data_IF_974310029193
#
_entry.id   IF_974310029193
#
_cell.length_a   1.000
_cell.length_b   1.000
_cell.length_c   1.000
_cell.angle_alpha   90.00
_cell.angle_beta   90.00
_cell.angle_gamma   90.00
#
_symmetry.space_group_name_H-M   'P 1'
#
loop_
_entity.id
_entity.type
_entity.pdbx_description
1 polymer ?
#
# COMPACT_ATOMS: atom_id res chain seq x y z
N UNK A 1 17.48 15.91 21.15
CA UNK A 1 17.63 15.38 20.11
C UNK A 1 17.99 13.35 20.86
N UNK A 2 17.03 12.68 20.51
CA UNK A 2 17.09 11.55 20.69
C UNK A 2 17.96 10.88 19.76
N UNK A 3 18.01 11.02 18.62
CA UNK A 3 19.64 10.54 18.05
C UNK A 3 20.93 11.04 17.89
N UNK A 4 20.97 12.33 18.74
CA UNK A 4 22.69 12.57 19.30
C UNK A 4 22.57 11.70 20.13
N UNK A 5 21.71 11.64 21.64
CA UNK A 5 21.87 11.18 22.55
C UNK A 5 22.10 9.27 22.04
N UNK A 6 21.81 9.21 21.14
CA UNK A 6 21.71 7.62 20.77
C UNK A 6 22.96 6.91 19.74
N UNK A 7 24.38 8.07 19.43
CA UNK A 7 25.51 8.29 18.73
C UNK A 7 25.09 7.95 17.07
N UNK A 8 24.09 8.21 16.57
CA UNK A 8 23.98 8.19 15.42
C UNK A 8 24.01 9.86 14.98
N UNK A 9 25.39 9.51 14.42
CA UNK A 9 25.85 11.09 13.68
C UNK A 9 25.84 11.74 12.32
N UNK A 10 24.53 10.57 11.97
CA UNK A 10 24.03 10.73 10.33
C UNK A 10 22.65 11.53 10.23
N UNK A 11 23.18 12.95 9.84
CA UNK A 11 22.14 13.52 9.51
C UNK A 11 20.80 13.53 8.58
N UNK A 12 21.08 11.92 8.10
CA UNK A 12 20.42 11.39 6.92
C UNK A 12 18.96 10.40 7.59
N UNK A 13 19.74 9.95 8.99
CA UNK A 13 18.88 8.36 9.47
C UNK A 13 17.85 9.65 10.86
N UNK A 14 16.65 10.21 10.51
CA UNK A 14 15.77 10.68 11.25
C UNK A 14 14.97 9.89 11.78
N UNK A 15 14.28 8.85 11.61
CA UNK A 15 13.67 7.87 12.03
C UNK A 15 13.95 6.85 12.93
N UNK A 16 13.96 6.21 14.22
CA UNK A 16 14.55 5.36 14.81
C UNK A 16 13.20 4.68 14.51
N UNK A 17 13.75 3.28 14.46
CA UNK A 17 12.60 2.35 14.85
C UNK A 17 13.48 1.33 16.23
N UNK A 18 12.89 0.82 17.32
CA UNK A 18 13.54 -0.02 18.29
C UNK A 18 12.89 -1.17 18.09
N UNK A 19 13.58 -2.49 18.60
CA UNK A 19 13.24 -3.75 18.37
C UNK A 19 13.83 -4.03 19.90
N UNK A 20 12.58 -5.00 20.38
CA UNK A 20 12.61 -5.42 21.85
C UNK A 20 12.96 -6.93 21.30
N UNK A 21 14.22 -7.78 22.00
CA UNK A 21 14.04 -9.66 21.80
C UNK A 21 12.62 -9.93 22.06
N UNK A 22 12.78 -11.37 21.62
CA UNK A 22 11.78 -12.08 22.28
C UNK A 22 12.06 -12.72 23.28
N UNK A 23 11.03 -13.23 24.64
CA UNK A 23 11.74 -13.86 25.70
C UNK A 23 12.67 -15.13 24.73
N UNK A 24 11.97 -15.47 23.86
CA UNK A 24 12.18 -17.02 23.29
C UNK A 24 12.42 -16.49 21.94
N UNK A 25 13.58 -17.42 20.88
CA UNK A 25 13.22 -17.50 19.74
C UNK A 25 13.79 -19.49 19.26
N UNK A 26 13.12 -19.36 18.28
CA UNK A 26 13.83 -21.09 17.42
C UNK A 26 14.78 -20.87 17.15
N UNK A 27 15.46 -22.39 17.28
CA UNK A 27 16.82 -23.01 16.90
C UNK A 27 17.07 -22.76 15.38
N UNK A 28 16.38 -23.18 14.36
CA UNK A 28 15.92 -22.72 13.18
C UNK A 28 15.06 -22.27 12.59
N UNK A 29 15.71 -20.98 11.33
CA UNK A 29 14.45 -20.45 10.78
C UNK A 29 13.42 -21.32 10.16
N UNK A 30 12.34 -20.75 9.94
CA UNK A 30 11.32 -21.13 9.16
C UNK A 30 11.42 -20.57 7.28
N UNK A 31 11.51 -21.85 6.14
CA UNK A 31 11.87 -21.03 5.09
C UNK A 31 10.67 -20.54 4.51
N UNK A 32 10.63 -19.52 3.60
CA UNK A 32 9.84 -19.05 3.31
C UNK A 32 8.90 -19.75 2.28
N UNK A 33 9.07 -20.55 1.04
CA UNK A 33 8.25 -21.25 0.69
C UNK A 33 7.43 -22.42 1.38
N UNK A 34 8.03 -22.62 2.91
CA UNK A 34 7.54 -23.17 3.32
C UNK A 34 6.18 -22.68 3.87
N UNK A 35 6.32 -21.77 4.35
CA UNK A 35 5.16 -20.39 4.92
C UNK A 35 3.84 -20.40 3.66
N UNK A 36 4.49 -20.31 2.58
CA UNK A 36 3.89 -19.60 1.21
C UNK A 36 3.10 -20.92 1.10
N UNK A 37 3.61 -21.99 0.97
CA UNK A 37 3.15 -23.72 0.93
C UNK A 37 1.80 -23.76 1.50
N UNK A 38 2.16 -23.67 3.02
CA UNK A 38 0.97 -23.66 4.50
C UNK A 38 -0.14 -23.17 3.85
N UNK A 39 -0.35 -22.13 4.06
CA UNK A 39 -1.45 -21.65 3.23
C UNK A 39 -1.39 -20.80 2.13
N UNK A 40 -1.67 -20.97 1.13
CA UNK A 40 -0.95 -19.89 -0.16
C UNK A 40 -2.22 -18.98 -0.43
N UNK A 41 -3.36 -19.26 0.12
CA UNK A 41 -4.16 -18.20 -0.02
C UNK A 41 -3.77 -16.81 1.04
N UNK A 42 -3.66 -17.49 1.92
CA UNK A 42 -3.61 -15.98 2.79
C UNK A 42 -2.49 -15.49 3.00
N UNK A 43 -1.34 -16.06 2.61
CA UNK A 43 -0.34 -15.49 2.39
C UNK A 43 0.44 -14.67 1.65
N UNK A 44 -0.77 -13.37 0.55
CA UNK A 44 -0.72 -13.85 -0.45
C UNK A 44 -0.15 -12.03 -0.72
N UNK A 45 0.67 -11.36 0.53
CA UNK A 45 1.52 -10.26 0.93
C UNK A 45 2.99 -10.86 1.06
N UNK A 46 3.34 -12.10 1.88
CA UNK A 46 4.16 -12.35 1.66
C UNK A 46 5.30 -12.79 1.20
N UNK A 47 4.94 -13.11 -0.25
CA UNK A 47 5.39 -12.75 -1.47
C UNK A 47 6.67 -11.94 -1.95
N UNK A 48 6.21 -10.87 -1.48
CA UNK A 48 7.08 -9.83 -1.38
C UNK A 48 8.31 -9.48 -0.46
N UNK A 49 7.75 -9.85 0.49
CA UNK A 49 8.63 -9.76 2.25
C UNK A 49 10.40 -9.51 1.74
N UNK A 50 10.61 -10.30 0.78
CA UNK A 50 12.29 -10.21 0.26
C UNK A 50 13.23 -8.88 -0.40
N UNK A 51 11.76 -8.05 -0.91
CA UNK A 51 12.11 -7.14 -0.91
C UNK A 51 11.80 -5.40 -0.23
N UNK A 52 11.12 -5.92 0.99
CA UNK A 52 10.54 -4.54 1.24
C UNK A 52 10.84 -4.81 2.95
N UNK A 53 11.40 -3.50 3.63
CA UNK A 53 12.33 -3.94 4.95
C UNK A 53 11.00 -4.21 5.68
N UNK A 54 9.36 -3.63 5.51
CA UNK A 54 8.26 -4.01 6.30
C UNK A 54 7.11 -4.12 5.39
N UNK A 55 6.22 -4.89 6.07
CA UNK A 55 4.98 -5.75 5.76
C UNK A 55 3.97 -5.10 7.06
N UNK A 56 2.99 -4.90 6.57
CA UNK A 56 1.64 -5.17 7.16
C UNK A 56 0.88 -6.34 6.90
N UNK A 57 0.62 -7.27 8.27
CA UNK A 57 0.50 -8.40 7.98
C UNK A 57 -1.14 -8.78 8.45
N UNK A 58 -2.04 -8.61 7.70
CA UNK A 58 -3.72 -8.94 8.45
C UNK A 58 -3.67 -9.82 9.75
N UNK A 59 -4.43 -9.74 10.65
CA UNK A 59 -4.94 -10.24 11.61
C UNK A 59 -5.28 -12.35 11.65
N UNK A 60 -5.45 -12.35 9.84
CA UNK A 60 -5.20 -13.89 9.48
C UNK A 60 -4.10 -14.34 9.33
N UNK A 61 -3.26 -13.30 8.41
CA UNK A 61 -1.82 -13.87 8.17
C UNK A 61 -1.21 -14.24 9.43
N UNK A 62 -1.43 -13.01 10.63
CA UNK A 62 -0.32 -13.21 11.70
C UNK A 62 -0.80 -14.23 12.43
N UNK A 63 -2.35 -14.82 12.39
CA UNK A 63 -2.62 -16.26 13.22
C UNK A 63 -1.77 -17.22 12.57
N UNK A 64 -2.09 -17.18 11.31
CA UNK A 64 -1.35 -18.23 10.21
C UNK A 64 -0.11 -18.69 10.27
N UNK A 65 0.98 -17.46 10.57
CA UNK A 65 2.21 -17.26 10.97
C UNK A 65 2.16 -18.05 12.07
N UNK A 66 1.55 -17.36 13.39
CA UNK A 66 2.06 -18.05 14.60
C UNK A 66 1.67 -19.71 14.85
N UNK A 67 0.43 -19.95 14.03
CA UNK A 67 0.58 -21.80 13.15
C UNK A 67 1.46 -22.28 12.90
N UNK A 68 2.24 -21.77 12.37
CA UNK A 68 3.08 -22.36 11.83
C UNK A 68 4.49 -22.63 12.39
N UNK A 69 4.31 -21.02 13.25
CA UNK A 69 5.72 -21.35 14.54
C UNK A 69 5.39 -22.66 15.25
N UNK A 70 4.18 -22.39 15.64
CA UNK A 70 3.81 -23.43 16.77
C UNK A 70 3.29 -25.42 16.16
N UNK A 71 3.22 -25.41 15.14
CA UNK A 71 3.25 -26.59 14.28
C UNK A 71 4.86 -27.12 13.91
N UNK A 72 5.67 -26.60 14.38
CA UNK A 72 7.09 -27.26 14.10
C UNK A 72 7.66 -27.74 15.37
N UNK A 73 6.80 -27.98 16.69
CA UNK A 73 6.93 -27.91 17.96
C UNK A 73 9.01 -28.04 17.76
N UNK A 74 9.35 -27.19 17.51
CA UNK A 74 11.28 -26.58 17.80
C UNK A 74 11.34 -26.42 19.51
N UNK A 75 12.69 -26.95 19.65
CA UNK A 75 12.65 -26.34 20.58
C UNK A 75 13.22 -25.22 20.73
N UNK A 76 12.59 -24.30 21.84
CA UNK A 76 12.62 -22.94 22.46
C UNK A 76 14.04 -22.58 22.74
N UNK A 77 15.09 -22.08 22.24
CA UNK A 77 15.95 -21.32 22.90
C UNK A 77 15.64 -20.10 23.42
N UNK A 78 16.01 -20.07 24.63
CA UNK A 78 16.09 -18.34 25.55
C UNK A 78 16.94 -17.71 24.97
N UNK A 79 16.81 -16.67 24.58
CA UNK A 79 17.32 -15.06 24.04
C UNK A 79 18.58 -15.45 24.54
N UNK A 80 19.37 -15.25 23.47
CA UNK A 80 21.13 -15.26 24.20
C UNK A 80 21.47 -14.26 24.84
N UNK A 81 21.48 -13.76 26.14
CA UNK A 81 21.91 -12.31 26.49
C UNK A 81 23.24 -12.08 26.30
N UNK A 82 23.35 -11.38 25.48
CA UNK A 82 24.83 -10.44 25.08
C UNK A 82 25.15 -10.59 23.73
N UNK A 83 24.06 -11.03 22.27
CA UNK A 83 24.67 -10.52 21.41
C UNK A 83 23.87 -9.33 20.84
N UNK A 84 22.97 -9.07 21.42
CA UNK A 84 22.44 -7.78 21.55
C UNK A 84 21.95 -7.36 22.70
N UNK A 85 22.76 -5.96 23.36
CA UNK A 85 22.67 -6.13 24.52
C UNK A 85 21.03 -4.84 24.77
N UNK A 86 20.43 -5.35 25.62
CA UNK A 86 19.34 -4.83 25.94
C UNK A 86 19.28 -3.31 26.33
N UNK A 87 18.74 -2.34 25.35
CA UNK A 87 18.91 -1.41 25.66
C UNK A 87 17.43 -0.28 26.02
N UNK A 88 17.71 -1.06 27.59
CA UNK A 88 16.22 -0.25 28.13
C UNK A 88 16.13 0.84 28.15
N UNK A 89 17.35 1.60 28.09
CA UNK A 89 17.87 2.65 28.33
C UNK A 89 16.94 3.79 27.07
N UNK A 90 16.92 3.15 25.87
CA UNK A 90 16.27 3.92 25.05
C UNK A 90 15.11 3.63 24.78
N UNK A 91 14.50 2.52 25.14
CA UNK A 91 13.19 1.68 25.34
C UNK A 91 12.20 2.86 25.74
N UNK A 92 12.94 2.97 27.65
CA UNK A 92 12.29 3.65 28.47
C UNK A 92 12.26 5.21 27.95
N UNK A 93 13.52 5.66 27.30
CA UNK A 93 13.57 7.12 27.13
C UNK A 93 12.25 7.60 25.89
N UNK A 94 12.54 6.47 24.92
CA UNK A 94 10.82 6.29 23.34
C UNK A 94 9.44 6.06 24.53
N UNK A 95 9.42 5.20 25.45
CA UNK A 95 8.20 4.92 26.08
C UNK A 95 7.58 6.21 26.54
N UNK A 96 8.55 6.93 27.26
CA UNK A 96 8.35 8.52 27.82
C UNK A 96 7.57 9.46 27.15
N UNK A 97 7.94 9.56 25.88
CA UNK A 97 7.78 9.99 25.10
C UNK A 97 6.42 10.05 23.74
N UNK A 98 5.82 8.29 24.02
CA UNK A 98 5.30 7.84 22.84
C UNK A 98 3.77 7.45 24.00
N UNK A 99 3.04 8.31 23.54
CA UNK A 99 1.99 8.30 24.04
C UNK A 99 1.27 7.02 23.39
N UNK A 100 0.03 6.12 24.13
CA UNK A 100 -0.24 4.74 23.88
C UNK A 100 -0.57 4.13 22.97
N UNK A 101 -0.56 5.21 21.53
CA UNK A 101 -0.96 5.25 19.88
C UNK A 101 0.31 6.07 19.73
N UNK A 102 1.48 5.71 19.12
CA UNK A 102 2.03 6.25 18.39
C UNK A 102 1.86 6.31 16.92
N UNK A 103 1.15 7.40 16.42
CA UNK A 103 0.31 8.09 15.15
C UNK A 103 1.98 8.44 14.40
N UNK A 104 2.43 7.91 13.40
CA UNK A 104 3.05 8.86 12.46
C UNK A 104 1.89 9.91 12.28
N UNK A 105 2.83 11.16 11.84
CA UNK A 105 1.86 12.44 11.53
C UNK A 105 2.65 12.34 10.08
N UNK A 106 2.22 12.36 8.94
CA UNK A 106 1.99 12.34 8.12
C UNK A 106 2.86 13.46 6.81
N UNK A 107 2.40 14.97 8.12
CA UNK A 107 2.74 16.19 7.91
C UNK A 107 4.26 16.21 8.29
N UNK A 108 4.37 15.92 9.23
CA UNK A 108 5.98 16.21 9.83
C UNK A 108 6.93 14.63 9.08
N UNK A 109 6.47 13.93 8.60
CA UNK A 109 7.58 13.35 7.55
C UNK A 109 7.46 14.09 6.19
N UNK A 110 6.11 14.19 5.69
CA UNK A 110 6.22 15.53 4.42
C UNK A 110 7.30 16.46 4.64
N UNK A 111 7.36 17.44 5.60
CA UNK A 111 7.65 18.16 5.52
C UNK A 111 9.37 18.24 5.91
N UNK A 112 9.58 16.93 6.04
CA UNK A 112 11.08 16.74 5.84
C UNK A 112 11.37 16.02 4.45
N UNK A 113 11.07 15.83 3.49
CA UNK A 113 10.80 15.36 2.62
C UNK A 113 10.26 15.88 1.72
N UNK A 114 9.96 17.57 1.16
CA UNK A 114 9.82 18.14 0.48
C UNK A 114 10.45 18.93 -0.43
N UNK A 115 10.48 19.17 -1.18
CA UNK A 115 11.83 19.92 -2.05
C UNK A 115 10.97 20.84 -2.84
N UNK A 116 10.59 21.86 -2.76
CA UNK A 116 9.93 22.98 -3.52
C UNK A 116 7.84 22.38 -3.19
N UNK A 117 7.26 22.40 -4.45
CA UNK A 117 5.68 22.23 -3.83
C UNK A 117 6.01 20.63 -4.26
N UNK A 118 7.38 20.16 -4.19
CA UNK A 118 6.82 18.26 -4.60
C UNK A 118 7.50 17.50 -3.49
N UNK A 119 7.07 16.44 -3.44
CA UNK A 119 7.43 15.05 -2.81
C UNK A 119 8.84 14.51 -3.14
N UNK A 120 9.83 14.59 -2.25
CA UNK A 120 11.56 14.44 -2.92
C UNK A 120 11.41 12.82 -2.89
N UNK A 121 10.56 12.31 -2.30
CA UNK A 121 10.64 10.59 -2.34
C UNK A 121 9.22 10.15 -2.52
N UNK A 122 9.27 8.59 -3.45
CA UNK A 122 8.06 8.12 -3.76
C UNK A 122 6.88 7.43 -2.52
N UNK A 123 8.06 6.98 -1.38
CA UNK A 123 7.05 6.50 -0.39
C UNK A 123 6.93 7.19 0.38
N UNK A 124 7.40 8.63 0.63
CA UNK A 124 6.68 9.75 1.31
C UNK A 124 5.32 10.34 0.83
N UNK A 125 5.35 9.94 -0.45
CA UNK A 125 4.00 10.45 -0.92
C UNK A 125 2.73 9.01 -0.91
N UNK A 126 3.09 8.10 -0.71
CA UNK A 126 2.72 6.61 -0.29
C UNK A 126 2.02 6.80 0.30
N UNK A 127 3.12 7.09 1.91
CA UNK A 127 2.65 7.16 3.19
C UNK A 127 1.73 8.45 3.68
N UNK A 128 1.39 9.40 2.62
CA UNK A 128 0.95 10.12 2.92
C UNK A 128 -0.99 10.40 2.06
N UNK A 129 -0.75 9.77 1.34
CA UNK A 129 -1.69 9.10 0.62
C UNK A 129 -2.57 8.05 0.94
N UNK A 130 -2.08 7.38 2.05
CA UNK A 130 -2.58 6.17 2.22
C UNK A 130 -3.20 6.57 4.20
N UNK A 131 -2.21 7.74 4.73
CA UNK A 131 -3.00 8.46 5.51
C UNK A 131 -3.78 9.20 5.25
N UNK A 132 -4.32 9.99 4.31
CA UNK A 132 -4.88 10.81 4.01
C UNK A 132 -6.91 9.93 3.28
N UNK A 133 -6.25 8.72 2.57
CA UNK A 133 -7.22 7.80 2.40
C UNK A 133 -8.21 7.16 3.35
N UNK A 134 -7.49 6.89 4.55
CA UNK A 134 -7.54 6.39 5.68
C UNK A 134 -8.56 7.56 6.38
N UNK A 135 -8.43 9.02 6.49
CA UNK A 135 -8.84 10.11 7.04
C UNK A 135 -9.78 10.21 6.13
N UNK A 136 -10.00 9.85 4.98
CA UNK A 136 -11.44 10.50 3.97
C UNK A 136 -10.43 11.45 3.31
N UNK A 137 -9.62 12.15 3.41
CA UNK A 137 -9.32 13.53 2.91
C UNK A 137 -9.28 13.50 1.58
N UNK A 138 -8.75 12.42 0.68
CA UNK A 138 -8.92 12.59 -0.67
C UNK A 138 -10.42 12.56 -1.48
N UNK A 139 -11.19 13.20 -1.24
CA UNK A 139 -12.50 13.65 -1.56
C UNK A 139 -12.79 13.44 -2.67
N UNK A 140 -12.10 13.35 -3.92
CA UNK A 140 -12.62 12.99 -5.51
C UNK A 140 -12.79 11.46 -5.31
N UNK A 141 -12.17 10.31 -4.13
CA UNK A 141 -11.99 8.90 -4.33
C UNK A 141 -12.98 8.76 -3.17
N UNK A 142 -14.16 9.50 -2.46
CA UNK A 142 -14.52 8.81 -1.02
C UNK A 142 -13.97 8.04 -0.02
N UNK A 143 -14.77 7.76 0.71
CA UNK A 143 -14.38 6.87 1.80
C UNK A 143 -14.00 5.55 1.71
N UNK A 144 -12.86 4.65 2.04
CA UNK A 144 -12.87 3.49 2.01
C UNK A 144 -12.31 2.88 3.97
N UNK A 145 -12.94 1.77 3.67
CA UNK A 145 -12.79 0.69 5.00
C UNK A 145 -12.00 0.01 5.59
N UNK A 146 -11.09 -0.17 4.10
CA UNK A 146 -9.78 -0.45 4.07
C UNK A 146 -8.48 0.29 3.40
N UNK A 147 -7.11 0.13 3.52
CA UNK A 147 -6.44 0.55 2.77
C UNK A 147 -5.21 -0.43 2.84
N UNK A 148 -4.44 -0.42 1.81
CA UNK A 148 -3.24 -1.52 2.02
C UNK A 148 -2.13 -0.76 1.09
N UNK A 149 -0.96 -0.66 1.20
CA UNK A 149 -0.02 -0.46 0.29
C UNK A 149 0.57 -1.71 -0.63
N UNK A 150 1.71 -1.70 -1.66
CA UNK A 150 2.34 -2.06 -2.09
C UNK A 150 2.37 -3.46 -2.59
N UNK A 151 0.43 -3.80 -3.04
CA UNK A 151 0.04 -5.46 -2.47
C UNK A 151 0.48 -5.47 -4.32
N UNK A 152 0.59 -6.70 -4.11
CA UNK A 152 0.90 -8.00 -5.30
C UNK A 152 -0.34 -8.07 -6.08
N UNK A 153 0.20 -7.68 -7.59
CA UNK A 153 -0.77 -7.65 -8.83
C UNK A 153 -0.65 -8.51 -9.97
N UNK A 154 0.30 -9.91 -9.34
CA UNK A 154 0.94 -11.15 -10.29
C UNK A 154 1.09 -12.01 -9.54
N UNK A 155 0.72 -13.02 -9.40
CA UNK A 155 0.98 -13.86 -8.09
C UNK A 155 1.55 -15.08 -9.08
N UNK A 156 2.04 -15.22 -10.33
CA UNK A 156 2.62 -16.15 -10.97
C UNK A 156 3.58 -15.67 -11.84
N UNK A 157 4.10 -14.76 -11.69
CA UNK A 157 4.94 -13.97 -12.02
C UNK A 157 6.23 -14.61 -10.90
N UNK A 158 7.62 -14.65 -11.10
CA UNK A 158 8.70 -15.17 -10.18
C UNK A 158 8.84 -13.62 -9.24
N UNK A 159 9.21 -13.58 -8.16
CA UNK A 159 9.09 -12.66 -7.05
C UNK A 159 10.08 -11.42 -7.85
N UNK A 160 11.18 -11.56 -8.49
CA UNK A 160 11.72 -10.46 -9.14
C UNK A 160 11.10 -9.20 -9.61
N UNK A 161 10.11 -9.90 -10.60
CA UNK A 161 9.36 -9.52 -11.48
C UNK A 161 8.15 -9.44 -11.10
N UNK A 162 7.34 -9.19 -9.79
CA UNK A 162 5.92 -8.94 -9.30
C UNK A 162 5.88 -7.64 -9.13
N UNK A 163 4.69 -7.49 -10.29
CA UNK A 163 4.58 -6.09 -10.10
C UNK A 163 3.54 -5.70 -9.19
N UNK A 164 3.41 -4.19 -8.53
CA UNK A 164 2.85 -4.03 -7.07
C UNK A 164 2.00 -3.49 -7.66
N UNK A 165 0.42 -2.88 -6.71
CA UNK A 165 -0.02 -1.92 -6.56
C UNK A 165 0.13 -1.12 -5.52
N UNK A 166 0.73 0.11 -5.52
CA UNK A 166 1.15 1.10 -4.85
C UNK A 166 -0.28 1.60 -3.47
N UNK A 167 -1.37 1.89 -3.82
CA UNK A 167 -2.33 1.31 -3.18
C UNK A 167 -4.07 0.87 -3.62
N UNK A 168 -3.48 -0.25 -2.68
CA UNK A 168 -5.29 -1.07 -3.01
C UNK A 168 -6.21 -0.83 -1.64
N UNK A 169 -7.16 0.03 -1.81
CA UNK A 169 -8.10 0.58 -1.01
C UNK A 169 -9.59 -0.78 -1.13
N UNK A 170 -10.52 -1.34 -0.17
CA UNK A 170 -11.77 -1.61 -0.12
C UNK A 170 -12.72 -1.13 0.37
N UNK A 171 -14.30 -0.88 -0.05
CA UNK A 171 -15.60 -0.73 0.74
C UNK A 171 -16.25 -2.01 0.93
N UNK A 172 -16.77 -2.17 2.11
CA UNK A 172 -17.21 -3.09 2.10
C UNK A 172 -18.73 -2.96 2.45
N UNK A 173 -19.55 -3.71 2.50
CA UNK A 173 -20.96 -3.95 2.77
C UNK A 173 -21.25 -3.46 3.80
N UNK A 174 -22.64 -3.24 4.26
CA UNK A 174 -22.96 -2.37 4.98
C UNK A 174 -22.73 -3.31 6.33
N UNK A 175 -22.28 -3.34 7.69
CA UNK A 175 -22.40 -3.90 8.66
C UNK A 175 -21.71 -5.37 8.66
N UNK A 176 -20.52 -5.61 7.37
CA UNK A 176 -20.18 -6.69 6.98
C UNK A 176 -18.63 -6.45 6.74
N UNK A 177 -17.58 -7.46 6.66
CA UNK A 177 -16.22 -6.80 6.41
C UNK A 177 -16.19 -7.65 4.59
N UNK A 178 -17.61 -7.95 4.22
CA UNK A 178 -17.63 -8.13 2.78
C UNK A 178 -17.08 -7.08 1.46
N UNK A 179 -15.99 -7.54 0.85
CA UNK A 179 -15.35 -6.13 0.54
C UNK A 179 -16.62 -5.85 -1.03
N UNK A 180 -16.78 -5.26 -1.75
CA UNK A 180 -18.20 -4.63 -2.73
C UNK A 180 -17.47 -3.79 -3.66
N UNK A 181 -16.51 -2.78 -3.29
CA UNK A 181 -15.43 -2.40 -4.51
C UNK A 181 -13.94 -1.98 -4.04
N UNK A 182 -13.29 -1.49 -5.06
CA UNK A 182 -11.85 -1.88 -5.08
C UNK A 182 -11.23 -0.55 -5.33
N UNK A 183 -10.22 -0.11 -4.82
CA UNK A 183 -9.44 1.10 -5.63
C UNK A 183 -8.14 0.32 -5.62
N UNK A 184 -7.69 0.85 -6.92
CA UNK A 184 -6.47 0.67 -7.39
C UNK A 184 -5.99 2.27 -7.55
N UNK A 185 -4.50 2.41 -6.84
CA UNK A 185 -3.97 3.76 -6.87
C UNK A 185 -2.56 3.59 -7.76
N UNK A 186 -2.23 4.01 -8.17
CA UNK A 186 -0.45 4.39 -8.78
C UNK A 186 -0.06 5.86 -8.20
N UNK A 187 1.04 5.47 -7.63
CA UNK A 187 1.48 7.29 -6.97
C UNK A 187 2.61 7.36 -8.23
N UNK A 188 2.88 8.82 -8.52
CA UNK A 188 4.07 9.08 -9.10
C UNK A 188 4.72 10.24 -8.21
N UNK A 189 5.91 10.55 -7.89
CA UNK A 189 6.18 11.87 -7.23
C UNK A 189 6.19 13.05 -8.15
N UNK A 190 6.57 13.04 -9.37
CA UNK A 190 7.01 13.66 -10.70
C UNK A 190 6.14 13.52 -11.56
N UNK A 191 5.93 13.67 -12.91
CA UNK A 191 5.17 13.27 -13.84
C UNK A 191 4.67 12.10 -13.85
N UNK A 192 2.98 11.98 -13.93
CA UNK A 192 2.96 10.27 -14.74
C UNK A 192 2.71 10.16 -16.42
N UNK A 193 2.69 9.08 -16.83
CA UNK A 193 3.22 9.03 -18.38
C UNK A 193 2.31 8.15 -18.50
N UNK A 194 2.24 7.70 -20.36
CA UNK A 194 1.32 7.13 -21.03
C UNK A 194 1.62 5.42 -20.31
N UNK A 195 2.97 5.04 -20.04
CA UNK A 195 3.17 3.55 -19.52
C UNK A 195 2.47 3.67 -18.14
N UNK A 196 2.39 4.76 -17.19
CA UNK A 196 1.81 4.76 -15.98
C UNK A 196 0.40 4.51 -15.99
N UNK A 197 -0.66 4.83 -17.23
CA UNK A 197 -2.01 4.37 -17.23
C UNK A 197 -1.93 3.01 -17.52
N UNK A 198 -1.21 2.36 -18.85
CA UNK A 198 -0.82 0.88 -19.01
C UNK A 198 -0.95 -0.02 -17.68
N UNK A 199 0.09 0.51 -16.94
CA UNK A 199 0.23 -0.33 -15.71
C UNK A 199 -1.13 -0.38 -14.36
N UNK A 200 -1.91 1.03 -14.38
CA UNK A 200 -2.90 0.46 -14.02
C UNK A 200 -4.11 -0.11 -14.38
N UNK A 201 -3.97 -0.10 -15.98
CA UNK A 201 -5.06 -0.37 -16.23
C UNK A 201 -4.48 -2.25 -16.02
N UNK A 202 -3.48 -2.31 -16.15
CA UNK A 202 -3.00 -4.09 -15.91
C UNK A 202 -3.93 -4.55 -14.63
N UNK A 203 -3.25 -3.50 -13.67
CA UNK A 203 -3.79 -3.32 -12.14
C UNK A 203 -5.56 -3.70 -12.05
N UNK A 204 -6.30 -3.09 -12.68
CA UNK A 204 -7.60 -2.78 -12.79
C UNK A 204 -7.91 -4.38 -13.52
N UNK A 205 -7.67 -5.06 -14.80
CA UNK A 205 -7.73 -6.44 -15.36
C UNK A 205 -7.38 -7.49 -14.00
N UNK A 206 -6.07 -7.22 -13.46
CA UNK A 206 -5.87 -8.34 -12.46
C UNK A 206 -6.73 -8.43 -11.37
N UNK A 207 -7.44 -7.06 -10.37
CA UNK A 207 -8.16 -6.85 -9.21
C UNK A 207 -9.62 -7.49 -9.80
N UNK A 208 -9.85 -6.72 -10.99
CA UNK A 208 -11.29 -7.89 -11.46
C UNK A 208 -11.60 -8.78 -11.92
N UNK A 209 -10.19 -9.46 -11.82
CA UNK A 209 -10.22 -11.25 -12.30
C UNK A 209 -9.98 -11.85 -10.88
N UNK A 210 -9.35 -11.41 -10.15
CA UNK A 210 -8.68 -12.02 -9.12
C UNK A 210 -10.09 -11.57 -7.54
N UNK A 211 -10.63 -10.67 -7.26
CA UNK A 211 -11.52 -10.14 -6.66
C UNK A 211 -12.84 -9.86 -7.21
N UNK A 212 -12.58 -9.18 -7.98
CA UNK A 212 -14.66 -8.83 -8.58
C UNK A 212 -14.95 -9.68 -9.47
N UNK A 213 -14.59 -11.05 -9.39
CA UNK A 213 -15.52 -11.96 -10.32
C UNK A 213 -15.64 -11.51 -11.67
N UNK A 214 -14.79 -10.54 -12.51
CA UNK A 214 -15.58 -10.03 -13.94
C UNK A 214 -15.83 -8.73 -13.72
N UNK A 215 -16.42 -8.20 -12.87
CA UNK A 215 -17.20 -7.33 -12.61
C UNK A 215 -16.28 -6.04 -12.47
N UNK A 216 -16.33 -5.29 -13.53
CA UNK A 216 -15.07 -3.84 -13.51
C UNK A 216 -16.51 -3.10 -12.89
N UNK A 217 -17.20 -2.74 -12.44
CA UNK A 217 -18.16 -1.85 -11.71
C UNK A 217 -18.00 -1.83 -10.43
N UNK A 218 -17.14 -3.02 -10.07
CA UNK A 218 -16.90 -3.09 -8.75
C UNK A 218 -15.17 -2.64 -8.43
N UNK A 219 -14.42 -2.22 -9.39
CA UNK A 219 -12.79 -1.42 -9.39
C UNK A 219 -13.00 0.01 -10.08
N UNK A 220 -12.57 0.38 -9.16
CA UNK A 220 -12.24 2.37 -9.02
C UNK A 220 -10.66 1.87 -9.15
N UNK A 221 -10.00 3.00 -10.63
CA UNK A 221 -8.99 3.10 -10.57
C UNK A 221 -8.18 4.94 -10.51
N UNK A 222 -7.34 5.03 -9.52
CA UNK A 222 -6.40 6.12 -10.08
C UNK A 222 -5.49 6.50 -10.12
N UNK A 223 -4.46 7.45 -10.65
CA UNK A 223 -2.93 8.17 -10.83
C UNK A 223 -2.97 8.94 -10.01
N UNK A 224 -1.85 9.22 -9.01
CA UNK A 224 -2.16 10.44 -8.01
C UNK A 224 -0.57 10.57 -8.61
N UNK A 225 -0.31 12.28 -9.37
CA UNK A 225 1.29 12.51 -9.62
C UNK A 225 1.29 13.92 -9.77
N UNK A 226 2.51 14.49 -9.31
CA UNK A 226 2.51 16.00 -9.19
C UNK A 226 2.28 17.03 -11.02
N UNK A 227 2.49 16.13 -11.51
CA UNK A 227 1.87 16.59 -13.41
C UNK A 227 1.77 15.36 -14.29
N UNK A 228 0.57 15.85 -15.48
CA UNK A 228 0.48 14.80 -16.42
C UNK A 228 1.02 15.90 -17.71
N UNK A 229 1.25 15.11 -18.62
CA UNK A 229 1.77 15.96 -20.13
C UNK A 229 0.86 16.25 -20.68
N UNK A 230 0.80 17.25 -21.52
CA UNK A 230 -0.31 17.87 -22.26
C UNK A 230 -0.88 17.15 -23.17
N UNK A 231 -0.24 15.94 -24.00
CA UNK A 231 -0.83 14.86 -24.81
C UNK A 231 -1.33 13.35 -23.56
N UNK A 232 -1.88 13.45 -22.51
CA UNK A 232 -2.30 12.13 -21.76
C UNK A 232 -3.75 12.28 -22.11
N UNK A 233 -4.27 13.28 -22.17
CA UNK A 233 -5.26 13.31 -22.67
C UNK A 233 -6.25 12.60 -23.64
N UNK A 234 -5.55 12.78 -24.79
CA UNK A 234 -5.52 11.98 -25.92
C UNK A 234 -5.52 10.65 -25.83
N UNK A 235 -4.23 9.98 -25.03
CA UNK A 235 -4.14 8.44 -25.06
C UNK A 235 -5.19 8.07 -24.12
N UNK A 236 -5.44 8.85 -23.05
CA UNK A 236 -6.32 8.14 -21.98
C UNK A 236 -7.73 7.98 -22.58
N UNK A 237 -8.23 8.87 -23.31
CA UNK A 237 -9.80 8.68 -24.37
C UNK A 237 -9.32 7.58 -25.30
N UNK A 238 -8.17 6.76 -25.42
CA UNK A 238 -8.40 5.73 -26.58
C UNK A 238 -8.04 4.65 -25.76
N UNK A 239 -7.24 4.54 -24.51
CA UNK A 239 -6.99 3.49 -24.00
C UNK A 239 -7.50 2.81 -22.61
N UNK A 240 -8.35 3.80 -21.96
CA UNK A 240 -9.26 3.98 -20.37
C UNK A 240 -10.54 3.34 -20.98
N UNK A 241 -10.94 2.23 -22.01
CA UNK A 241 -12.08 1.75 -21.68
C UNK A 241 -11.71 0.32 -21.66
N UNK A 242 -13.13 -0.17 -21.09
CA UNK A 242 -13.24 -1.72 -20.82
C UNK A 242 -14.41 -1.85 -21.01
N UNK A 243 -14.92 -3.24 -21.72
CA UNK A 243 -16.16 -3.42 -22.38
C UNK A 243 -15.94 -5.08 -21.58
N UNK A 244 -17.46 -4.84 -20.91
CA UNK A 244 -17.84 -5.97 -20.43
C UNK A 244 -19.18 -5.93 -20.98
N UNK A 245 -19.57 -7.96 -19.65
CA UNK A 245 -21.02 -8.09 -19.54
C UNK A 245 -21.46 -8.34 -18.50
N UNK A 246 -22.84 -7.99 -18.02
CA UNK A 246 -23.28 -8.20 -16.78
C UNK A 246 -24.97 -8.58 -16.78
N UNK A 247 -24.85 -10.12 -16.20
CA UNK A 247 -26.07 -10.43 -15.85
C UNK A 247 -25.98 -12.37 -17.04
N UNK A 248 -26.94 -13.00 -17.09
CA UNK A 248 -27.00 -13.98 -18.30
C UNK A 248 -28.17 -13.62 -18.82
N UNK A 249 -29.55 -13.48 -18.28
CA UNK A 249 -30.86 -13.18 -18.96
C UNK A 249 -31.68 -11.92 -18.49
N UNK A 250 -31.37 -10.71 -19.16
CA UNK A 250 -30.90 -10.78 -20.40
C UNK A 250 -29.28 -10.12 -20.04
N UNK A 251 -28.62 -10.39 -21.33
CA UNK A 251 -27.32 -9.98 -21.03
C UNK A 251 -26.96 -9.10 -20.91
N UNK A 252 -26.24 -7.80 -20.37
CA UNK A 252 -26.54 -6.40 -21.14
C UNK A 252 -24.82 -6.23 -20.77
N UNK A 253 -24.55 -5.45 -21.95
CA UNK A 253 -23.32 -4.52 -22.23
C UNK A 253 -22.85 -3.33 -21.20
N UNK A 254 -21.68 -3.82 -20.86
CA UNK A 254 -21.47 -2.70 -19.88
C UNK A 254 -20.07 -1.77 -20.19
N UNK A 255 -19.70 -0.40 -20.17
CA UNK A 255 -18.65 0.15 -20.47
C UNK A 255 -17.99 0.44 -19.01
N UNK A 256 -16.53 -0.02 -18.60
CA UNK A 256 -15.89 0.83 -17.69
C UNK A 256 -14.97 1.82 -18.22
N UNK A 257 -14.68 2.90 -17.57
CA UNK A 257 -14.06 4.37 -17.76
C UNK A 257 -13.66 4.93 -16.26
N UNK A 258 -13.77 3.49 -15.31
CA UNK A 258 -13.56 4.62 -14.10
C UNK A 258 -12.36 4.67 -13.76
N UNK A 259 -10.99 5.61 -14.34
CA UNK A 259 -9.91 5.39 -13.90
C UNK A 259 -9.79 7.01 -13.80
N UNK A 260 -9.37 7.61 -12.52
CA UNK A 260 -9.14 9.24 -12.33
C UNK A 260 -7.70 9.20 -12.25
N UNK A 261 -7.68 10.95 -12.82
CA UNK A 261 -6.08 10.86 -12.62
C UNK A 261 -6.12 12.59 -11.92
N UNK A 262 -5.57 12.64 -10.67
CA UNK A 262 -5.72 13.83 -9.45
C UNK A 262 -4.45 13.76 -9.58
N UNK A 263 -4.02 15.25 -9.69
CA UNK A 263 -2.67 16.25 -9.77
C UNK A 263 -2.76 16.71 -8.13
N UNK A 264 -1.40 16.28 -7.60
CA UNK A 264 -1.33 16.57 -5.84
C UNK A 264 -0.72 17.42 -6.30
N UNK A 265 -0.21 18.56 -5.23
CA UNK A 265 0.66 19.50 -4.51
C UNK A 265 0.58 19.77 -2.80
N UNK A 266 1.70 20.33 -2.63
CA UNK A 266 1.68 20.34 -1.22
C UNK A 266 2.10 21.74 -0.83
N UNK A 267 1.23 22.02 -0.07
CA UNK A 267 1.26 23.42 1.09
C UNK A 267 0.73 23.73 2.18
N UNK A 268 1.15 24.16 2.79
CA UNK A 268 1.20 24.18 4.69
C UNK A 268 0.68 22.98 5.51
N UNK A 269 1.86 22.37 5.35
CA UNK A 269 2.07 20.89 5.76
C UNK A 269 1.11 19.85 5.19
N UNK A 270 0.32 19.83 4.22
CA UNK A 270 -0.80 19.01 3.57
C UNK A 270 -0.65 18.83 2.33
N UNK A 271 -0.99 17.51 1.80
CA UNK A 271 -1.08 17.33 0.07
C UNK A 271 -2.24 17.89 0.11
N UNK A 272 -2.59 18.66 -0.96
CA UNK A 272 -4.13 18.73 -1.85
C UNK A 272 -4.00 18.00 -3.47
N UNK A 273 -5.64 17.59 -3.42
CA UNK A 273 -5.80 16.91 -4.96
C UNK A 273 -6.76 17.56 -5.54
N UNK A 274 -6.26 18.03 -7.03
CA UNK A 274 -7.17 18.21 -7.83
C UNK A 274 -7.58 17.19 -9.27
N UNK A 275 -8.99 17.07 -9.42
CA UNK A 275 -9.13 15.89 -10.23
C UNK A 275 -9.21 16.92 -11.67
N UNK A 276 -8.04 16.01 -12.80
CA UNK A 276 -7.92 16.80 -13.58
C UNK A 276 -8.14 15.60 -14.86
N UNK A 277 -9.30 14.25 -14.51
CA UNK A 277 -9.58 13.53 -15.24
C UNK A 277 -9.69 14.22 -16.70
N UNK A 278 -9.31 13.77 -18.14
CA UNK A 278 -9.95 13.88 -19.03
C UNK A 278 -11.77 13.79 -18.98
N UNK A 279 -12.93 14.85 -19.68
CA UNK A 279 -13.85 14.63 -19.51
C UNK A 279 -14.58 14.02 -20.53
N UNK A 280 -14.99 12.41 -20.76
CA UNK A 280 -14.99 11.87 -22.46
C UNK A 280 -16.33 12.84 -22.74
N UNK A 281 -16.22 14.09 -23.57
CA UNK A 281 -17.68 13.71 -24.31
C UNK A 281 -17.86 13.28 -25.23
N UNK A 282 -19.28 12.42 -24.59
CA UNK A 282 -19.86 11.62 -25.18
C UNK A 282 -20.37 11.97 -26.53
N UNK A 283 -19.83 11.18 -27.81
CA UNK A 283 -20.25 11.76 -28.97
C UNK A 283 -22.30 11.67 -28.95
N UNK A 284 -22.79 12.50 -29.26
CA UNK A 284 -24.18 12.63 -29.21
C UNK A 284 -24.83 11.54 -29.92
#
# INVERSE_FOLDING_TARGET
>A
DLLVNFGSQSPHYRWLCTFKGAPYFFEEGIDTDEILTYKPNTFKMLRAFWKVSFIKLSDEENASLKEIFLLRRQRETAAQTGIFPERNDIHNAIAAKVLDRYLIKPADMLQTCIFGSRVKHEMALEAAVVYDLCHNRVHALGAWDYVSHQVIASPFKPIDYMDKIDVLAMRYLPNTKIPCKYLVAELKKDAADNATINQVLKYVDWVCSEYAYGDYEAVEACIIAAEYPENIAAYYSEVVQRYYTLGSHPIRNKQWNSLKLLRYSYAAGELSYVDVTPQNEMPD
#
